data_IF_645142383817
#
_entry.id   IF_645142383817
#
_cell.length_a   1.000
_cell.length_b   1.000
_cell.length_c   1.000
_cell.angle_alpha   90.00
_cell.angle_beta   90.00
_cell.angle_gamma   90.00
#
_symmetry.space_group_name_H-M   'P 1'
#
loop_
_entity.id
_entity.type
_entity.pdbx_description
1 polymer ?
#
# COMPACT_ATOMS: atom_id res chain seq x y z
N UNK A 1 7.83 34.36 -18.77
CA UNK A 1 6.03 34.32 -18.47
C UNK A 1 6.14 34.89 -17.14
N UNK A 2 5.31 35.65 -16.58
CA UNK A 2 4.96 36.06 -15.13
C UNK A 2 4.63 35.20 -14.61
N UNK A 3 4.89 34.54 -13.60
CA UNK A 3 4.74 34.05 -12.16
C UNK A 3 4.38 34.34 -10.93
N UNK A 4 3.38 33.77 -10.79
CA UNK A 4 3.02 34.60 -9.24
C UNK A 4 3.50 33.02 -8.09
N UNK A 5 4.19 33.88 -7.35
CA UNK A 5 4.71 33.17 -5.92
C UNK A 5 3.57 32.33 -5.51
N UNK A 6 3.70 30.83 -4.92
CA UNK A 6 2.83 30.22 -4.43
C UNK A 6 2.67 30.66 -3.17
N UNK A 7 3.77 31.20 -2.28
CA UNK A 7 4.29 31.57 -1.10
C UNK A 7 3.79 32.91 -0.24
N UNK A 8 3.89 34.01 -0.98
CA UNK A 8 3.84 35.30 -1.01
C UNK A 8 3.19 36.10 -1.62
N UNK A 9 2.82 35.23 -2.76
CA UNK A 9 1.49 35.86 -4.01
C UNK A 9 2.27 37.01 -4.95
N UNK A 10 3.42 37.34 -4.94
CA UNK A 10 4.26 38.10 -5.66
C UNK A 10 4.71 37.94 -6.91
N UNK A 11 4.24 38.63 -7.98
CA UNK A 11 4.41 38.29 -9.68
C UNK A 11 5.81 38.58 -9.61
N UNK A 12 6.55 37.46 -10.68
CA UNK A 12 7.69 38.30 -11.30
C UNK A 12 7.91 37.55 -12.53
N UNK A 13 8.82 38.09 -13.89
CA UNK A 13 9.64 36.94 -14.23
C UNK A 13 10.29 36.09 -14.42
N UNK A 14 9.96 34.70 -14.58
CA UNK A 14 10.99 33.55 -14.61
C UNK A 14 10.66 32.88 -15.90
N UNK A 15 11.46 31.33 -15.74
CA UNK A 15 11.46 30.61 -17.04
C UNK A 15 11.13 29.33 -16.44
N UNK A 16 10.23 28.44 -17.50
CA UNK A 16 10.11 27.10 -16.87
C UNK A 16 11.27 26.51 -16.31
N UNK A 17 11.05 25.67 -15.41
CA UNK A 17 12.08 25.07 -14.45
C UNK A 17 12.56 25.63 -12.73
N UNK A 18 13.42 24.76 -12.12
CA UNK A 18 13.55 25.46 -11.14
C UNK A 18 13.79 27.04 -10.79
N UNK A 19 12.94 28.07 -10.31
CA UNK A 19 13.23 29.29 -9.55
C UNK A 19 12.79 29.73 -8.42
N UNK A 20 13.49 30.72 -7.79
CA UNK A 20 13.51 31.04 -6.72
C UNK A 20 12.77 32.57 -6.44
N UNK A 21 11.71 32.61 -5.73
CA UNK A 21 11.38 33.85 -5.71
C UNK A 21 12.09 34.98 -4.88
N UNK A 22 12.00 36.17 -5.38
CA UNK A 22 13.28 37.22 -5.22
C UNK A 22 12.64 37.70 -3.89
N UNK A 23 11.23 37.68 -3.56
CA UNK A 23 10.24 38.71 -2.49
C UNK A 23 10.47 37.72 -1.11
N UNK A 24 10.48 36.66 -1.25
CA UNK A 24 10.42 35.53 0.15
C UNK A 24 11.38 34.27 0.37
N UNK A 25 12.30 34.55 -1.54
CA UNK A 25 13.68 33.29 -1.51
C UNK A 25 12.90 32.12 -1.06
N UNK A 26 11.74 31.64 -1.39
CA UNK A 26 10.68 30.16 -1.79
C UNK A 26 11.12 29.85 -2.95
N UNK A 27 12.02 28.47 -3.04
CA UNK A 27 12.17 27.36 -4.01
C UNK A 27 10.91 26.93 -4.78
N UNK A 28 10.84 26.86 -5.94
CA UNK A 28 9.16 25.96 -6.75
C UNK A 28 9.90 26.37 -8.30
N UNK A 29 8.95 24.82 -8.88
CA UNK A 29 9.15 25.08 -10.18
C UNK A 29 7.97 25.51 -11.08
N UNK A 30 8.48 25.95 -11.73
CA UNK A 30 7.50 26.78 -12.78
C UNK A 30 7.38 25.67 -14.23
N UNK A 31 6.17 25.61 -14.68
CA UNK A 31 5.34 24.58 -15.47
C UNK A 31 5.78 25.56 -17.17
N UNK A 32 6.22 24.81 -18.00
CA UNK A 32 5.88 25.19 -19.52
C UNK A 32 4.23 26.23 -19.57
N UNK A 33 4.17 27.15 -20.62
CA UNK A 33 2.76 27.70 -20.67
C UNK A 33 1.96 26.80 -21.30
N UNK A 34 0.79 26.36 -21.28
CA UNK A 34 -0.18 25.65 -21.80
C UNK A 34 -0.26 24.24 -21.86
N UNK A 35 0.55 23.71 -20.42
CA UNK A 35 -0.11 22.93 -19.81
C UNK A 35 -0.60 22.82 -18.69
N UNK A 36 -1.92 23.20 -17.87
CA UNK A 36 -2.28 23.15 -17.02
C UNK A 36 -1.58 21.94 -16.09
N UNK A 37 -0.58 22.03 -14.78
CA UNK A 37 -0.07 21.10 -13.86
C UNK A 37 -1.41 20.00 -13.86
N UNK A 38 -1.24 19.40 -14.32
CA UNK A 38 -2.10 17.81 -14.06
C UNK A 38 -2.36 18.13 -12.29
N UNK A 39 -3.40 18.37 -12.08
CA UNK A 39 -3.91 18.38 -10.47
C UNK A 39 -4.35 17.02 -10.17
N UNK A 40 -4.08 16.42 -9.06
CA UNK A 40 -4.82 15.07 -8.84
C UNK A 40 -4.89 15.39 -7.23
N UNK A 41 -6.65 14.56 -6.93
CA UNK A 41 -6.62 14.45 -5.71
C UNK A 41 -6.22 13.03 -5.40
N UNK A 42 -5.79 12.64 -4.09
CA UNK A 42 -4.63 11.95 -3.79
C UNK A 42 -4.91 11.08 -2.96
N UNK A 43 -5.63 9.82 -2.85
CA UNK A 43 -6.20 9.18 -1.69
C UNK A 43 -5.07 7.94 -1.15
N UNK A 44 -5.12 7.41 0.20
CA UNK A 44 -4.32 6.17 0.94
C UNK A 44 -5.56 5.23 0.54
N UNK A 45 -4.40 3.57 0.75
CA UNK A 45 -5.21 2.64 0.58
C UNK A 45 -6.31 2.63 2.00
N UNK A 46 -6.14 3.60 3.05
CA UNK A 46 -7.44 3.69 4.26
C UNK A 46 -8.08 4.21 3.94
N UNK A 47 -8.45 4.95 2.60
CA UNK A 47 -9.60 5.50 2.34
C UNK A 47 -9.74 7.72 2.34
N UNK A 48 -8.26 8.00 3.40
CA UNK A 48 -8.21 8.66 3.65
C UNK A 48 -7.96 10.07 2.61
N UNK A 49 -8.50 10.94 2.54
CA UNK A 49 -8.03 12.02 1.24
C UNK A 49 -6.57 12.77 2.21
N UNK A 50 -5.26 12.83 1.30
CA UNK A 50 -4.82 13.46 1.40
C UNK A 50 -4.86 14.82 0.92
N UNK A 51 -5.25 15.31 0.06
CA UNK A 51 -5.79 16.45 -0.38
C UNK A 51 -5.37 16.63 -2.00
N UNK A 52 -5.30 17.88 -2.34
CA UNK A 52 -4.67 18.14 -4.14
C UNK A 52 -3.46 18.28 -3.86
N UNK A 53 -2.87 17.78 -4.98
CA UNK A 53 -1.34 18.22 -5.72
C UNK A 53 -1.46 17.82 -6.60
N UNK A 54 -0.01 18.89 -7.39
CA UNK A 54 0.01 18.53 -8.99
C UNK A 54 1.04 17.58 -9.07
N UNK A 55 0.84 16.94 -9.63
CA UNK A 55 1.49 15.59 -10.54
C UNK A 55 3.08 16.10 -10.08
N UNK A 56 4.02 16.59 -10.14
CA UNK A 56 5.15 17.07 -9.75
C UNK A 56 5.48 16.37 -7.85
N UNK A 57 4.74 17.32 -7.21
CA UNK A 57 4.65 16.87 -5.47
C UNK A 57 4.05 15.76 -5.34
N UNK A 58 3.00 15.00 -6.35
CA UNK A 58 3.39 13.27 -5.85
C UNK A 58 4.47 12.83 -6.19
N UNK A 59 5.42 12.98 -7.44
CA UNK A 59 6.61 12.26 -7.83
C UNK A 59 7.86 12.58 -6.67
N UNK A 60 7.37 13.76 -5.82
CA UNK A 60 8.50 14.06 -4.99
C UNK A 60 8.25 13.05 -3.90
N UNK A 61 7.05 13.12 -3.25
CA UNK A 61 6.34 11.79 -2.28
C UNK A 61 7.04 10.72 -2.46
N UNK A 62 6.79 10.49 -3.59
CA UNK A 62 7.44 8.94 -3.99
C UNK A 62 8.28 8.94 -3.80
N UNK A 63 9.57 9.78 -4.36
CA UNK A 63 10.79 9.48 -4.00
C UNK A 63 11.23 9.45 -2.15
N UNK A 64 10.62 10.44 -1.85
CA UNK A 64 10.77 10.87 -0.23
C UNK A 64 10.27 9.58 0.78
N UNK A 65 9.78 8.61 0.40
CA UNK A 65 8.74 7.49 0.45
C UNK A 65 7.49 7.87 1.00
N UNK A 66 7.19 9.09 1.03
CA UNK A 66 5.90 9.68 1.60
C UNK A 66 4.64 8.94 1.32
N UNK A 67 4.85 8.88 0.24
CA UNK A 67 3.42 8.02 -0.90
C UNK A 67 4.38 6.44 -0.94
N UNK A 68 3.78 5.59 -0.81
CA UNK A 68 3.92 4.15 -0.85
C UNK A 68 4.00 3.49 -2.08
N UNK A 69 3.05 3.93 -3.21
CA UNK A 69 2.64 3.38 -4.73
C UNK A 69 1.64 2.86 -4.77
N UNK A 70 0.50 2.14 -3.29
CA UNK A 70 -0.48 1.71 -3.48
C UNK A 70 -1.89 3.42 -3.18
N UNK A 71 -1.29 4.03 -3.14
CA UNK A 71 -2.52 5.35 -3.27
C UNK A 71 -3.02 5.15 -4.66
N UNK A 72 -4.41 5.52 -4.46
CA UNK A 72 -5.18 6.08 -5.64
C UNK A 72 -5.21 8.06 -5.90
N UNK A 73 -5.05 7.48 -7.24
CA UNK A 73 -5.47 9.13 -7.66
C UNK A 73 -6.05 9.44 -9.03
N UNK A 74 -7.44 10.63 -9.07
CA UNK A 74 -7.77 10.90 -9.61
C UNK A 74 -7.59 12.32 -10.15
N UNK A 75 -8.15 13.38 -11.73
CA UNK A 75 -8.07 13.97 -11.91
C UNK A 75 -9.15 14.88 -10.66
N UNK A 76 -8.28 16.08 -10.62
CA UNK A 76 -8.90 17.18 -9.61
C UNK A 76 -10.37 17.80 -10.15
N UNK A 77 -11.28 17.86 -10.11
CA UNK A 77 -12.35 18.43 -10.74
C UNK A 77 -11.57 20.05 -10.89
N UNK A 78 -12.26 21.14 -11.80
CA UNK A 78 -12.37 22.73 -11.45
C UNK A 78 -13.03 23.30 -10.52
N UNK A 79 -12.36 24.12 -9.99
CA UNK A 79 -13.01 24.21 -7.84
C UNK A 79 -14.57 24.87 -8.42
N UNK A 80 -15.47 24.45 -7.93
CA UNK A 80 -16.75 24.90 -7.12
C UNK A 80 -18.03 24.63 -7.71
N UNK A 81 -17.67 23.07 -7.99
CA UNK A 81 -18.56 21.73 -7.95
C UNK A 81 -18.67 20.66 -8.35
N UNK A 82 -19.07 19.64 -7.88
CA UNK A 82 -18.83 18.17 -7.41
C UNK A 82 -18.76 17.71 -9.00
N UNK A 83 -18.25 18.84 -10.24
CA UNK A 83 -17.63 18.54 -11.33
C UNK A 83 -16.70 17.20 -11.37
N UNK A 84 -17.66 15.81 -11.99
CA UNK A 84 -17.28 14.72 -11.86
C UNK A 84 -15.55 14.22 -11.84
N UNK A 85 -15.04 14.56 -10.67
CA UNK A 85 -13.86 14.12 -10.89
C UNK A 85 -13.49 13.10 -11.34
N UNK A 86 -12.73 12.54 -12.78
CA UNK A 86 -12.99 11.29 -12.92
C UNK A 86 -12.10 9.75 -11.71
N UNK A 87 -12.98 8.82 -12.53
CA UNK A 87 -12.79 7.85 -11.57
C UNK A 87 -11.32 7.49 -11.03
N UNK A 88 -11.41 6.91 -9.55
CA UNK A 88 -10.15 6.93 -9.07
C UNK A 88 -9.05 5.65 -9.30
N UNK A 89 -8.09 6.00 -9.74
CA UNK A 89 -7.56 4.86 -10.34
C UNK A 89 -5.92 4.77 -9.50
N UNK A 90 -5.47 3.37 -9.69
CA UNK A 90 -4.42 3.06 -8.50
C UNK A 90 -3.20 3.97 -9.31
N UNK A 91 -2.44 4.75 -8.49
CA UNK A 91 -1.16 5.24 -8.62
C UNK A 91 -0.33 4.60 -9.55
N UNK A 92 0.04 3.21 -9.51
CA UNK A 92 1.01 2.37 -10.47
C UNK A 92 0.38 1.58 -11.56
N UNK A 93 -0.59 2.53 -11.69
CA UNK A 93 -1.65 1.95 -12.96
C UNK A 93 -1.52 3.49 -14.13
N UNK A 94 -1.01 4.66 -13.70
CA UNK A 94 -0.65 5.53 -14.20
C UNK A 94 0.89 5.13 -14.96
N UNK A 95 0.83 5.53 -15.89
CA UNK A 95 2.56 5.38 -16.80
C UNK A 95 3.21 6.50 -16.08
N UNK A 96 3.33 7.67 -15.83
CA UNK A 96 3.96 8.84 -15.25
C UNK A 96 4.47 8.23 -13.97
N UNK A 97 3.94 7.63 -13.13
CA UNK A 97 4.31 7.27 -12.12
C UNK A 97 4.65 5.78 -11.65
N UNK A 98 4.46 4.88 -12.75
CA UNK A 98 4.79 3.51 -12.75
C UNK A 98 6.13 3.61 -12.99
N UNK A 99 6.80 4.16 -14.28
CA UNK A 99 8.04 4.71 -14.45
C UNK A 99 8.77 5.01 -13.00
N UNK A 100 8.38 5.86 -11.74
CA UNK A 100 9.07 6.48 -10.92
C UNK A 100 8.82 5.21 -9.53
N UNK A 101 8.06 4.43 -9.85
CA UNK A 101 8.28 3.36 -8.62
C UNK A 101 8.85 1.99 -9.45
N UNK A 102 8.87 1.81 -10.26
CA UNK A 102 10.17 1.12 -10.85
C UNK A 102 10.98 1.45 -10.71
N UNK A 103 11.95 2.95 -10.62
CA UNK A 103 13.09 3.14 -10.35
C UNK A 103 13.09 3.16 -9.27
N UNK A 104 12.56 3.41 -8.17
CA UNK A 104 12.48 3.01 -6.88
C UNK A 104 12.56 2.08 -6.60
N UNK A 105 12.37 0.62 -7.37
CA UNK A 105 12.46 -0.84 -6.82
C UNK A 105 11.12 -1.05 -5.94
N UNK A 106 10.10 -0.32 -5.92
CA UNK A 106 9.01 -0.56 -4.82
C UNK A 106 8.43 -1.67 -5.85
N UNK A 107 8.45 -2.72 -4.82
CA UNK A 107 7.63 -4.03 -5.09
C UNK A 107 6.45 -3.45 -3.98
N UNK A 108 5.29 -3.31 -4.63
CA UNK A 108 3.77 -2.67 -4.58
C UNK A 108 3.25 -4.54 -4.20
N UNK A 109 3.58 -5.65 -4.42
CA UNK A 109 3.14 -6.86 -4.10
C UNK A 109 3.33 -6.98 -2.32
N UNK A 110 4.70 -7.39 -2.06
CA UNK A 110 5.41 -7.17 -0.84
C UNK A 110 4.56 -6.23 0.12
N UNK A 111 4.46 -4.47 -0.13
CA UNK A 111 4.09 -4.06 0.05
C UNK A 111 2.72 -3.84 0.56
N UNK A 112 1.77 -4.68 -0.01
CA UNK A 112 -0.17 -4.67 0.13
C UNK A 112 0.03 -6.11 0.76
N UNK A 113 0.76 -7.26 0.90
CA UNK A 113 0.70 -8.48 1.73
C UNK A 113 1.02 -8.00 3.55
N UNK A 114 2.07 -6.90 3.47
CA UNK A 114 2.33 -6.44 4.61
C UNK A 114 1.26 -5.45 5.01
N UNK A 115 0.34 -4.92 4.67
CA UNK A 115 -0.50 -3.84 5.02
C UNK A 115 -1.91 -4.65 5.26
N UNK A 116 -1.83 -5.99 4.47
CA UNK A 116 -2.95 -7.21 4.79
C UNK A 116 -2.84 -7.56 5.90
N UNK A 117 -1.14 -8.18 6.29
CA UNK A 117 -0.86 -8.93 7.89
C UNK A 117 -1.25 -7.39 8.91
N UNK A 118 -0.72 -6.34 8.51
CA UNK A 118 -0.99 -5.26 9.95
C UNK A 118 -2.46 -5.47 10.08
N UNK A 119 -3.69 -5.12 8.80
CA UNK A 119 -4.94 -5.15 9.14
C UNK A 119 -5.37 -6.10 10.07
N UNK A 120 -5.03 -7.37 9.27
CA UNK A 120 -5.64 -8.30 10.08
C UNK A 120 -4.90 -8.74 12.19
N UNK A 121 -3.52 -8.09 12.12
CA UNK A 121 -2.78 -8.10 13.59
C UNK A 121 -4.16 -6.96 14.20
N UNK A 122 -4.35 -5.67 13.82
CA UNK A 122 -4.96 -4.71 14.36
C UNK A 122 -6.47 -4.97 14.59
N UNK A 123 -7.18 -6.02 13.53
CA UNK A 123 -8.45 -6.93 13.58
C UNK A 123 -8.38 -7.95 14.94
N UNK A 124 -7.21 -8.96 15.44
CA UNK A 124 -7.27 -9.60 16.33
C UNK A 124 -6.63 -9.28 18.28
N UNK A 125 -6.32 -7.97 17.52
CA UNK A 125 -5.83 -6.82 19.14
C UNK A 125 -6.92 -5.89 19.59
N UNK A 126 -8.16 -6.04 19.05
CA UNK A 126 -8.98 -5.26 19.75
C UNK A 126 -10.30 -6.18 20.23
N UNK A 127 -9.68 -7.67 20.36
CA UNK A 127 -10.37 -8.61 21.31
C UNK A 127 -10.22 -8.31 22.77
N UNK A 128 -10.94 -7.10 23.11
CA UNK A 128 -10.87 -7.05 24.81
C UNK A 128 -10.82 -8.21 25.56
N UNK A 129 -9.75 -8.75 25.54
CA UNK A 129 -10.27 -10.31 26.85
C UNK A 129 -10.63 -9.53 27.75
N UNK A 130 -12.03 -9.72 28.28
CA UNK A 130 -12.12 -9.83 29.72
C UNK A 130 -11.22 -9.92 31.05
N UNK A 131 -10.85 -9.04 31.38
CA UNK A 131 -9.74 -9.44 32.38
C UNK A 131 -10.92 -9.81 33.62
N UNK A 132 -11.20 -11.08 33.42
CA UNK A 132 -11.96 -11.49 34.96
C UNK A 132 -10.88 -11.73 35.84
N UNK A 133 -11.16 -10.70 36.94
CA UNK A 133 -10.49 -10.56 38.10
C UNK A 133 -10.59 -11.93 38.68
N UNK A 134 -9.94 -12.79 38.88
CA UNK A 134 -10.20 -13.93 39.77
C UNK A 134 -8.51 -15.05 39.43
N UNK A 135 -7.86 -15.16 41.01
CA UNK A 135 -7.29 -16.19 41.40
C UNK A 135 -5.44 -16.36 40.94
N UNK A 136 -4.65 -16.62 42.27
CA UNK A 136 -3.30 -16.54 41.99
C UNK A 136 -2.23 -16.89 40.84
N UNK A 137 -1.74 -16.76 40.18
CA UNK A 137 -0.58 -16.79 39.57
C UNK A 137 0.61 -17.91 39.28
N UNK A 138 0.74 -18.27 40.90
CA UNK A 138 1.59 -19.00 40.99
C UNK A 138 1.66 -20.80 40.77
N UNK A 139 0.55 -21.26 40.58
CA UNK A 139 0.39 -22.83 40.25
C UNK A 139 0.80 -23.48 38.44
N UNK A 140 1.16 -22.31 37.76
CA UNK A 140 1.22 -22.81 36.22
C UNK A 140 2.64 -23.01 35.81
N UNK A 141 3.46 -22.46 36.41
CA UNK A 141 4.68 -22.87 35.83
C UNK A 141 5.50 -24.52 36.22
N UNK A 142 4.84 -24.92 37.01
CA UNK A 142 5.34 -26.45 37.29
C UNK A 142 4.51 -27.46 36.04
N UNK A 143 3.91 -26.98 35.28
CA UNK A 143 3.53 -28.09 34.05
C UNK A 143 3.71 -27.79 32.90
N UNK A 144 4.90 -26.71 32.21
CA UNK A 144 4.76 -26.83 30.62
C UNK A 144 6.61 -27.26 30.42
N UNK A 145 6.81 -28.64 31.07
CA UNK A 145 8.06 -29.50 30.92
C UNK A 145 7.37 -30.56 30.39
N UNK A 146 6.02 -31.16 30.51
CA UNK A 146 5.64 -32.51 30.27
C UNK A 146 5.06 -32.70 29.04
N UNK A 147 4.65 -31.51 28.40
CA UNK A 147 3.35 -31.79 26.88
C UNK A 147 4.33 -32.26 25.58
N UNK A 148 5.28 -33.50 25.37
CA UNK A 148 5.38 -34.08 24.05
C UNK A 148 5.02 -33.63 23.01
N UNK A 149 5.12 -33.17 22.02
CA UNK A 149 4.07 -32.70 21.01
C UNK A 149 3.14 -33.61 19.92
N UNK A 150 2.34 -34.18 20.97
CA UNK A 150 1.25 -34.88 19.82
C UNK A 150 0.99 -34.33 18.67
N UNK A 151 1.55 -35.51 17.73
CA UNK A 151 1.15 -35.32 16.28
C UNK A 151 0.26 -35.46 15.74
N UNK A 152 -0.41 -34.02 15.12
CA UNK A 152 -1.30 -33.84 14.39
C UNK A 152 -1.00 -34.00 13.23
N UNK A 153 -1.32 -35.22 13.38
CA UNK A 153 -1.01 -35.94 11.71
C UNK A 153 -2.31 -35.61 10.84
N UNK A 154 -1.83 -34.63 9.86
CA UNK A 154 -3.09 -34.03 8.90
C UNK A 154 -3.37 -35.33 7.96
N UNK A 155 -4.87 -35.29 8.28
CA UNK A 155 -5.51 -36.28 7.59
C UNK A 155 -5.38 -36.26 6.01
N UNK A 156 -5.26 -34.67 5.22
CA UNK A 156 -4.64 -34.57 4.32
C UNK A 156 -3.53 -35.89 3.86
N UNK A 157 -2.50 -36.06 4.82
CA UNK A 157 -1.21 -36.63 4.28
C UNK A 157 -1.84 -38.07 4.22
N UNK A 158 -3.16 -38.59 5.12
CA UNK A 158 -3.24 -40.03 5.23
C UNK A 158 -4.35 -40.28 4.25
N UNK A 159 -4.51 -39.01 3.19
CA UNK A 159 -5.47 -39.21 2.00
C UNK A 159 -4.49 -39.89 0.40
N UNK A 160 -3.70 -39.06 0.88
CA UNK A 160 -2.31 -39.25 -0.34
C UNK A 160 -1.60 -40.27 0.22
N UNK A 161 -1.71 -41.20 1.28
CA UNK A 161 -0.77 -42.35 1.28
C UNK A 161 -1.98 -43.52 1.22
N UNK A 162 -3.25 -43.34 1.33
CA UNK A 162 -4.07 -44.66 0.89
C UNK A 162 -4.23 -44.20 -0.31
N UNK A 163 -4.20 -43.24 -0.99
CA UNK A 163 -4.78 -43.39 -2.76
C UNK A 163 -3.05 -44.01 -3.58
N UNK A 164 -2.12 -43.54 -3.10
CA UNK A 164 -0.54 -44.25 -3.24
C UNK A 164 -0.63 -45.91 -3.53
N UNK A 165 -0.93 -46.41 -1.68
CA UNK A 165 -0.95 -47.77 -1.98
C UNK A 165 -2.59 -48.55 -2.60
N UNK A 166 -3.42 -48.06 -3.30
CA UNK A 166 -4.08 -48.34 -3.88
C UNK A 166 -4.13 -48.33 -5.40
N UNK A 167 -3.45 -47.06 -5.51
CA UNK A 167 -2.71 -47.45 -6.90
C UNK A 167 -1.59 -48.51 -7.57
N UNK A 168 -0.67 -48.71 -6.63
CA UNK A 168 0.03 -49.65 -6.11
C UNK A 168 -0.36 -51.12 -6.59
N UNK A 169 -1.51 -51.64 -6.07
CA UNK A 169 -2.29 -52.98 -5.73
C UNK A 169 -3.36 -53.20 -7.39
N UNK A 170 -3.38 -52.11 -7.88
CA UNK A 170 -3.88 -51.95 -9.10
C UNK A 170 -3.14 -52.29 -10.57
N UNK A 171 -2.03 -51.60 -10.37
CA UNK A 171 -0.48 -51.71 -10.96
C UNK A 171 -0.29 -53.30 -11.18
N UNK A 172 -0.27 -53.98 -9.91
CA UNK A 172 -0.36 -55.21 -9.68
C UNK A 172 -0.78 -56.32 -9.90
N UNK A 173 -1.87 -56.13 -10.28
CA UNK A 173 -3.19 -57.07 -10.76
C UNK A 173 -3.43 -56.94 -12.42
N UNK A 174 -3.02 -55.72 -12.92
CA UNK A 174 -3.34 -55.79 -13.44
C UNK A 174 -2.33 -55.88 -14.98
N UNK A 175 -1.19 -56.46 -14.56
CA UNK A 175 -0.20 -57.48 -15.21
C UNK A 175 -0.19 -59.05 -15.36
N UNK A 176 -1.32 -59.54 -14.49
CA UNK A 176 -1.44 -60.76 -14.69
C UNK A 176 -2.86 -61.35 -15.24
N UNK A 177 -3.01 -60.80 -16.32
CA UNK A 177 -4.53 -60.74 -16.88
C UNK A 177 -3.89 -60.69 -18.44
#
# INVERSE_FOLDING_TARGET
MNVRCPQCGATFQAQVGPVTCPSCMHSFTVAPEGRPWLTLDVRRPSGELLGRMDRHLVRERLYAGALTGLEQVRPAGTSGAAAAAGDWVDLNTRPEFAEVLQLIGADLGARRIAQQQLRGWRKTGSAVLPIRSSAPADRAVGRALDDEPKSRVSWALLAVAAGLALGIVALLWGAVG
#
